data_IF_369371300568
#
_entry.id   IF_369371300568
#
_cell.length_a   1.000
_cell.length_b   1.000
_cell.length_c   1.000
_cell.angle_alpha   90.00
_cell.angle_beta   90.00
_cell.angle_gamma   90.00
#
_symmetry.space_group_name_H-M   'P 1'
#
loop_
_entity.id
_entity.type
_entity.pdbx_description
1 polymer ?
#
# COMPACT_ATOMS: atom_id res chain seq x y z
N UNK A 1 -19.03 -5.07 32.47
CA UNK A 1 -18.78 -4.77 31.42
C UNK A 1 -18.54 -3.25 31.19
N UNK A 2 -17.59 -2.79 30.85
CA UNK A 2 -17.11 -1.41 30.36
C UNK A 2 -17.98 -0.41 29.23
N UNK A 3 -18.57 0.43 29.65
CA UNK A 3 -19.50 1.12 28.60
C UNK A 3 -18.56 1.08 27.30
N UNK A 4 -19.24 1.09 25.90
CA UNK A 4 -18.82 0.97 24.65
C UNK A 4 -17.30 -0.21 24.40
N UNK A 5 -17.68 -1.15 25.21
CA UNK A 5 -17.11 -2.47 25.10
C UNK A 5 -17.92 -3.59 24.95
N UNK A 6 -17.65 -4.32 23.41
CA UNK A 6 -18.32 -5.18 22.92
C UNK A 6 -17.52 -6.77 22.94
N UNK A 7 -18.11 -8.01 23.24
CA UNK A 7 -17.24 -9.45 22.46
C UNK A 7 -17.81 -9.26 21.32
N UNK A 8 -16.62 -9.90 20.47
CA UNK A 8 -16.98 -9.90 19.37
C UNK A 8 -15.89 -11.13 18.94
N UNK A 9 -16.12 -11.50 17.41
CA UNK A 9 -14.71 -12.44 16.80
C UNK A 9 -14.41 -11.54 15.77
N UNK A 10 -13.71 -11.80 14.62
CA UNK A 10 -13.30 -11.50 13.60
C UNK A 10 -14.32 -11.73 12.58
N UNK A 11 -14.76 -13.27 12.34
CA UNK A 11 -15.78 -13.51 11.43
C UNK A 11 -16.98 -12.85 11.90
N UNK A 12 -17.60 -12.71 13.36
CA UNK A 12 -18.85 -11.85 13.07
C UNK A 12 -18.79 -10.59 13.04
N UNK A 13 -17.81 -10.20 13.25
CA UNK A 13 -17.51 -8.33 12.80
C UNK A 13 -17.53 -8.69 10.93
N UNK A 14 -17.08 -8.90 10.33
CA UNK A 14 -16.87 -9.07 9.00
C UNK A 14 -18.45 -9.79 8.35
N UNK A 15 -19.39 -10.68 8.98
CA UNK A 15 -20.55 -10.85 8.35
C UNK A 15 -21.66 -9.64 8.75
N UNK A 16 -21.38 -8.85 9.94
CA UNK A 16 -22.06 -7.58 10.22
C UNK A 16 -22.12 -6.32 9.55
N UNK A 17 -20.76 -6.25 8.58
CA UNK A 17 -20.40 -4.91 7.82
C UNK A 17 -20.00 -5.19 6.58
N UNK A 18 -20.10 -6.49 6.24
CA UNK A 18 -20.39 -6.90 4.81
C UNK A 18 -18.84 -6.83 4.54
N UNK A 19 -17.57 -6.72 5.45
CA UNK A 19 -16.01 -6.35 4.57
C UNK A 19 -15.25 -7.85 4.62
N UNK A 20 -14.78 -8.11 4.42
CA UNK A 20 -13.90 -9.49 4.41
C UNK A 20 -13.30 -9.22 5.30
N UNK A 21 -12.68 -10.76 6.10
CA UNK A 21 -12.15 -10.82 7.80
C UNK A 21 -10.90 -10.00 7.27
N UNK A 22 -10.60 -9.91 6.45
CA UNK A 22 -8.90 -9.02 6.59
C UNK A 22 -9.18 -7.68 5.94
N UNK A 23 -9.88 -6.90 5.63
CA UNK A 23 -10.48 -5.79 5.74
C UNK A 23 -11.22 -5.38 6.81
N UNK A 24 -11.52 -6.18 7.49
CA UNK A 24 -11.93 -6.06 9.26
C UNK A 24 -10.85 -5.91 10.07
N UNK A 25 -9.65 -6.75 10.01
CA UNK A 25 -8.40 -6.78 10.75
C UNK A 25 -7.47 -5.73 10.54
N UNK A 26 -7.60 -4.96 9.08
CA UNK A 26 -6.92 -3.95 9.07
C UNK A 26 -7.22 -2.59 9.41
N UNK A 27 -8.90 -2.75 9.18
CA UNK A 27 -9.89 -1.46 9.93
C UNK A 27 -9.45 -1.78 11.48
N UNK A 28 -9.32 -2.48 11.95
CA UNK A 28 -9.23 -2.89 13.50
C UNK A 28 -7.78 -2.32 13.98
N UNK A 29 -6.74 -2.56 12.83
CA UNK A 29 -5.27 -2.04 13.23
C UNK A 29 -4.95 -0.75 13.01
N UNK A 30 -5.79 -0.26 12.18
CA UNK A 30 -5.78 1.36 11.85
C UNK A 30 -6.25 2.24 13.20
N UNK A 31 -7.54 1.69 13.17
CA UNK A 31 -8.12 2.38 14.69
C UNK A 31 -7.28 1.97 15.57
N UNK A 32 -6.91 0.97 16.22
CA UNK A 32 -6.19 0.86 17.56
C UNK A 32 -4.82 1.92 16.96
N UNK A 33 -4.21 2.07 15.83
CA UNK A 33 -3.23 2.69 15.66
C UNK A 33 -3.66 4.31 15.62
N UNK A 34 -4.63 4.83 15.66
CA UNK A 34 -5.36 6.17 15.83
C UNK A 34 -5.37 6.42 17.31
N UNK A 35 -5.56 5.76 18.52
CA UNK A 35 -6.22 5.46 19.41
C UNK A 35 -7.61 5.59 19.56
N UNK A 36 -8.40 4.98 18.61
CA UNK A 36 -9.94 5.46 18.78
C UNK A 36 -10.49 3.98 19.56
N UNK A 37 -9.74 2.91 19.51
CA UNK A 37 -10.52 1.58 19.52
C UNK A 37 -8.90 0.78 20.54
N UNK A 38 -9.59 0.04 21.63
CA UNK A 38 -8.69 -0.80 22.24
C UNK A 38 -8.99 -2.48 22.03
N UNK A 39 -8.29 -3.25 21.44
CA UNK A 39 -8.54 -4.69 21.85
C UNK A 39 -7.56 -5.30 22.43
N UNK A 40 -8.54 -6.80 23.53
CA UNK A 40 -7.66 -7.44 24.65
C UNK A 40 -8.46 -8.71 24.11
N UNK A 41 -7.86 -9.66 23.55
CA UNK A 41 -7.85 -10.95 23.46
C UNK A 41 -7.45 -11.54 24.40
N UNK A 42 -8.35 -12.33 24.76
CA UNK A 42 -8.07 -13.34 26.11
C UNK A 42 -7.98 -14.60 24.97
N UNK A 43 -7.97 -16.05 25.63
CA UNK A 43 -7.93 -17.61 25.64
C UNK A 43 -9.22 -17.85 24.72
N UNK A 44 -10.02 -17.15 25.48
CA UNK A 44 -11.85 -17.55 24.87
C UNK A 44 -12.69 -16.77 23.96
N UNK A 45 -11.74 -15.47 24.25
CA UNK A 45 -12.79 -14.13 23.50
C UNK A 45 -11.72 -12.71 23.53
N UNK A 46 -12.36 -12.32 22.19
CA UNK A 46 -11.84 -10.82 22.12
C UNK A 46 -12.44 -9.72 22.24
N UNK A 47 -12.25 -8.57 23.10
CA UNK A 47 -13.29 -7.24 23.70
C UNK A 47 -12.66 -6.34 22.72
N UNK A 48 -13.77 -5.40 22.30
CA UNK A 48 -13.27 -4.54 21.23
C UNK A 48 -14.09 -3.54 22.32
N UNK A 49 -13.04 -2.28 22.40
CA UNK A 49 -13.17 -0.69 23.46
C UNK A 49 -13.37 -0.04 22.73
N UNK A 50 -14.26 0.91 22.32
CA UNK A 50 -14.55 2.54 21.63
C UNK A 50 -13.50 3.03 23.09
N UNK A 51 -12.90 3.84 22.93
CA UNK A 51 -11.98 4.65 24.29
C UNK A 51 -12.67 5.55 24.36
N UNK A 52 -13.08 6.80 23.07
CA UNK A 52 -14.04 8.02 23.14
C UNK A 52 -15.49 7.26 22.92
N UNK A 53 -15.77 6.43 23.79
CA UNK A 53 -17.31 6.15 23.60
C UNK A 53 -18.14 7.14 24.37
N UNK A 54 -17.97 7.78 25.04
CA UNK A 54 -19.08 8.56 26.10
C UNK A 54 -19.01 10.07 25.31
N UNK A 55 -18.46 10.25 24.47
CA UNK A 55 -17.79 11.39 23.57
C UNK A 55 -19.16 11.30 22.33
N UNK A 56 -19.19 9.78 21.85
CA UNK A 56 -19.75 9.64 20.53
C UNK A 56 -21.46 9.92 21.10
N UNK A 57 -21.34 9.57 22.42
CA UNK A 57 -22.46 9.29 23.22
C UNK A 57 -23.57 10.17 23.58
N UNK A 58 -22.97 11.41 24.14
CA UNK A 58 -23.04 12.58 24.35
C UNK A 58 -23.81 13.33 22.91
N UNK A 59 -24.84 13.53 22.96
CA UNK A 59 -25.89 14.30 22.67
C UNK A 59 -25.80 14.42 20.80
N UNK A 60 -26.76 13.49 20.34
CA UNK A 60 -27.28 13.65 18.82
C UNK A 60 -28.41 13.33 18.83
N UNK A 61 -29.29 13.94 19.70
CA UNK A 61 -30.98 13.98 19.46
C UNK A 61 -30.97 15.78 18.50
N UNK A 62 -30.50 15.11 16.87
CA UNK A 62 -31.25 16.02 16.07
C UNK A 62 -30.27 15.77 15.02
N UNK A 63 -31.62 15.42 13.90
CA UNK A 63 -31.56 15.52 12.44
C UNK A 63 -30.99 14.46 11.82
N UNK A 64 -31.67 13.13 12.02
CA UNK A 64 -31.87 11.99 10.92
C UNK A 64 -33.07 12.10 9.95
N UNK A 65 -32.78 13.23 9.11
CA UNK A 65 -34.18 13.86 8.62
C UNK A 65 -33.59 14.26 6.83
N UNK A 66 -32.53 14.68 6.78
CA UNK A 66 -32.15 15.46 5.24
C UNK A 66 -30.93 14.88 4.61
N UNK A 67 -30.05 13.85 4.97
CA UNK A 67 -29.05 13.25 3.93
C UNK A 67 -28.93 12.42 3.13
N UNK A 68 -29.87 11.27 2.77
CA UNK A 68 -30.27 10.27 2.11
C UNK A 68 -31.07 10.62 0.62
N UNK A 69 -31.09 12.10 0.06
CA UNK A 69 -31.15 11.80 -1.69
C UNK A 69 -29.47 12.36 -2.68
N UNK A 70 -28.86 12.32 -1.91
CA UNK A 70 -27.67 12.72 -3.19
C UNK A 70 -26.46 11.56 -2.95
N UNK A 71 -26.65 10.06 -3.11
CA UNK A 71 -25.78 9.68 -3.02
C UNK A 71 -25.82 8.21 -4.21
N UNK A 72 -26.85 8.24 -5.23
CA UNK A 72 -26.49 7.03 -5.63
C UNK A 72 -26.78 7.39 -7.55
N UNK A 73 -25.71 8.11 -7.97
CA UNK A 73 -25.74 7.57 -9.65
C UNK A 73 -24.21 8.66 -10.08
N UNK A 74 -22.95 7.41 -9.49
CA UNK A 74 -22.53 7.80 -11.11
C UNK A 74 -21.11 6.88 -11.44
N UNK A 75 -22.11 5.75 -11.46
CA UNK A 75 -21.55 4.70 -12.25
C UNK A 75 -22.23 4.61 -13.53
N UNK A 76 -22.39 5.37 -14.73
CA UNK A 76 -22.34 4.84 -15.97
C UNK A 76 -22.65 5.68 -16.84
N UNK A 77 -21.28 6.37 -17.37
CA UNK A 77 -20.90 6.55 -18.69
C UNK A 77 -19.18 6.38 -18.86
N UNK A 78 -19.15 5.14 -19.52
CA UNK A 78 -17.85 4.88 -20.40
C UNK A 78 -18.27 4.09 -21.95
N UNK A 79 -18.21 5.38 -22.72
CA UNK A 79 -18.31 4.98 -23.98
C UNK A 79 -18.08 6.04 -25.42
N UNK A 80 -16.96 6.30 -26.09
CA UNK A 80 -16.55 6.84 -27.13
C UNK A 80 -16.28 8.43 -27.39
N UNK A 81 -15.49 8.43 -28.23
CA UNK A 81 -15.55 9.42 -29.17
C UNK A 81 -14.38 10.60 -28.87
N UNK A 82 -13.12 10.33 -29.23
CA UNK A 82 -11.85 11.99 -29.77
C UNK A 82 -12.39 13.12 -29.81
N UNK A 83 -11.45 14.11 -29.60
CA UNK A 83 -10.54 15.31 -29.69
C UNK A 83 -10.94 16.52 -29.03
N UNK A 84 -10.10 17.20 -28.32
CA UNK A 84 -9.72 18.51 -28.53
C UNK A 84 -11.04 19.42 -28.16
N UNK A 85 -10.53 20.14 -27.13
CA UNK A 85 -10.09 21.42 -26.53
C UNK A 85 -10.53 22.26 -25.64
N UNK A 86 -9.34 23.34 -25.31
CA UNK A 86 -8.91 24.01 -24.27
C UNK A 86 -10.27 24.65 -23.20
N UNK A 87 -10.07 24.53 -22.14
CA UNK A 87 -11.24 25.64 -21.41
C UNK A 87 -10.62 25.46 -19.85
N UNK A 88 -10.08 26.42 -19.23
CA UNK A 88 -10.10 27.18 -17.99
C UNK A 88 -11.23 26.49 -16.89
N UNK A 89 -10.71 26.22 -15.73
CA UNK A 89 -11.19 26.67 -14.46
C UNK A 89 -10.32 26.43 -13.33
N UNK A 90 -9.66 27.29 -12.86
CA UNK A 90 -8.96 27.66 -11.86
C UNK A 90 -9.82 26.88 -10.41
N UNK A 91 -9.41 26.18 -10.12
CA UNK A 91 -9.11 25.33 -8.82
C UNK A 91 -7.75 25.54 -7.98
N UNK A 92 -7.95 26.46 -6.83
CA UNK A 92 -6.73 26.13 -6.23
C UNK A 92 -6.05 24.84 -5.80
N UNK A 93 -5.96 24.05 -6.10
CA UNK A 93 -5.57 22.77 -5.57
C UNK A 93 -3.85 22.58 -5.59
N UNK A 94 -3.35 22.91 -5.09
CA UNK A 94 -1.42 23.17 -4.98
C UNK A 94 -1.13 21.92 -5.16
N UNK A 95 -1.71 21.01 -5.60
CA UNK A 95 -1.72 19.26 -6.25
C UNK A 95 -0.84 19.15 -7.26
N UNK A 96 0.23 18.95 -7.59
CA UNK A 96 1.00 19.22 -8.74
C UNK A 96 0.61 18.27 -9.27
N UNK A 97 -0.01 18.10 -10.68
CA UNK A 97 -0.33 17.52 -11.16
C UNK A 97 0.74 17.25 -11.72
N UNK A 98 1.06 15.63 -12.21
CA UNK A 98 2.15 14.91 -12.81
C UNK A 98 2.61 15.69 -14.34
N UNK A 99 3.38 16.20 -14.92
CA UNK A 99 3.79 16.39 -16.26
C UNK A 99 4.38 15.90 -16.50
N UNK A 100 4.25 15.36 -17.24
CA UNK A 100 5.36 14.69 -18.19
C UNK A 100 6.49 15.45 -18.95
N UNK A 101 7.74 14.83 -18.54
CA UNK A 101 8.87 15.50 -18.87
C UNK A 101 9.40 15.53 -20.24
N UNK A 102 9.59 17.04 -20.43
CA UNK A 102 10.07 16.57 -22.34
C UNK A 102 11.64 16.01 -22.44
N UNK A 103 12.00 16.07 -23.45
CA UNK A 103 13.07 15.14 -24.38
C UNK A 103 14.27 15.89 -23.35
N UNK A 104 14.27 17.31 -23.77
CA UNK A 104 15.44 17.76 -23.08
C UNK A 104 15.93 18.19 -21.53
N UNK A 105 14.47 17.50 -20.79
CA UNK A 105 14.62 17.59 -19.71
C UNK A 105 15.32 16.45 -19.04
N UNK A 106 14.92 15.11 -19.87
CA UNK A 106 15.73 14.27 -19.17
C UNK A 106 16.94 14.12 -19.63
N UNK A 107 17.13 13.96 -21.00
CA UNK A 107 18.58 14.44 -21.56
C UNK A 107 19.35 15.55 -20.41
N UNK A 108 19.19 16.52 -20.25
CA UNK A 108 20.34 17.47 -19.32
C UNK A 108 20.20 17.02 -17.99
N UNK A 109 19.05 16.13 -17.16
CA UNK A 109 19.66 15.60 -15.95
C UNK A 109 19.88 14.14 -16.41
N UNK A 110 20.58 12.73 -17.32
CA UNK A 110 20.94 12.08 -17.40
C UNK A 110 22.79 12.52 -17.76
N UNK A 111 22.70 13.78 -18.50
CA UNK A 111 24.11 14.45 -18.39
C UNK A 111 24.42 14.82 -17.27
N UNK A 112 23.66 15.54 -16.93
CA UNK A 112 24.12 16.17 -15.19
C UNK A 112 24.56 14.81 -14.11
N UNK A 113 24.26 14.13 -13.82
CA UNK A 113 24.35 13.12 -13.17
C UNK A 113 25.40 11.83 -14.04
N UNK A 114 25.75 12.12 -15.28
CA UNK A 114 26.77 10.91 -16.21
C UNK A 114 25.81 9.43 -16.63
N UNK A 115 25.08 9.73 -16.59
CA UNK A 115 24.26 8.64 -16.64
C UNK A 115 24.01 8.23 -17.93
N UNK A 116 24.34 6.89 -18.23
CA UNK A 116 24.33 5.95 -19.58
C UNK A 116 23.02 5.45 -20.08
N UNK A 117 21.75 6.58 -19.41
CA UNK A 117 20.45 6.38 -19.60
C UNK A 117 19.85 6.89 -21.11
N UNK A 118 19.44 6.70 -22.18
CA UNK A 118 18.56 7.02 -23.29
C UNK A 118 17.64 7.68 -22.98
N UNK A 119 17.76 8.97 -23.07
CA UNK A 119 16.64 9.67 -22.64
C UNK A 119 14.99 9.42 -23.80
N UNK A 120 15.08 9.03 -24.75
CA UNK A 120 14.16 8.41 -26.25
C UNK A 120 13.97 7.40 -25.28
N UNK A 121 14.58 6.42 -25.55
CA UNK A 121 13.66 5.39 -24.76
C UNK A 121 13.24 5.32 -23.08
N UNK A 122 13.88 6.27 -22.51
CA UNK A 122 12.97 6.21 -21.15
C UNK A 122 11.94 7.09 -21.78
N UNK A 123 11.49 7.67 -22.63
CA UNK A 123 10.47 8.66 -22.56
C UNK A 123 9.25 7.71 -23.60
N UNK A 124 9.86 6.75 -24.50
CA UNK A 124 8.67 6.19 -24.52
C UNK A 124 8.50 5.14 -23.95
N UNK A 125 8.82 4.30 -23.47
CA UNK A 125 8.62 3.59 -22.37
C UNK A 125 7.53 3.55 -21.44
N UNK A 126 8.08 5.01 -21.02
CA UNK A 126 6.70 5.39 -19.82
C UNK A 126 5.36 6.14 -20.37
N UNK A 127 5.40 6.86 -21.90
CA UNK A 127 4.46 7.23 -22.62
C UNK A 127 3.79 6.11 -22.96
N UNK A 128 4.20 5.24 -23.54
CA UNK A 128 3.46 4.10 -24.14
C UNK A 128 2.80 3.65 -23.03
N UNK A 129 3.23 3.70 -21.30
CA UNK A 129 2.77 3.00 -20.62
C UNK A 129 1.73 3.82 -19.51
N UNK A 130 1.40 5.35 -20.45
CA UNK A 130 0.39 6.28 -19.55
C UNK A 130 1.17 7.14 -18.30
N UNK A 131 2.55 6.65 -18.16
CA UNK A 131 3.32 7.43 -17.53
C UNK A 131 2.65 6.37 -15.97
N UNK A 132 2.42 5.39 -15.95
CA UNK A 132 2.26 4.19 -14.53
C UNK A 132 3.54 3.84 -14.16
N UNK A 133 3.76 3.89 -12.76
CA UNK A 133 4.22 2.63 -12.01
C UNK A 133 3.86 1.88 -10.91
N UNK A 134 3.26 0.56 -11.30
CA UNK A 134 2.46 -0.55 -11.00
C UNK A 134 0.96 0.44 -11.50
N UNK A 135 0.22 -0.12 -9.90
CA UNK A 135 -1.09 0.51 -10.50
C UNK A 135 -1.36 2.02 -10.52
N UNK A 136 -0.64 2.70 -10.10
CA UNK A 136 -0.63 4.39 -9.90
C UNK A 136 0.14 4.76 -10.83
N UNK A 137 0.17 6.36 -11.43
CA UNK A 137 0.99 7.17 -11.66
C UNK A 137 1.50 7.73 -11.46
N UNK A 138 3.04 8.01 -11.72
CA UNK A 138 4.30 8.48 -11.64
C UNK A 138 3.82 9.87 -11.17
N UNK A 139 4.78 10.10 -9.95
CA UNK A 139 5.19 11.25 -9.45
C UNK A 139 5.88 12.07 -9.88
N UNK A 140 6.90 11.13 -9.78
CA UNK A 140 8.65 11.70 -9.64
C UNK A 140 9.54 11.02 -11.30
N UNK A 141 9.48 11.72 -12.24
CA UNK A 141 10.29 11.06 -13.43
C UNK A 141 11.71 10.91 -13.07
N UNK A 142 12.74 11.97 -12.05
CA UNK A 142 13.47 11.47 -12.08
C UNK A 142 14.30 10.72 -11.09
N UNK A 143 12.83 10.30 -10.43
CA UNK A 143 13.28 9.44 -9.27
C UNK A 143 13.31 7.37 -10.12
N UNK A 144 12.20 7.92 -11.26
CA UNK A 144 12.42 7.01 -11.96
C UNK A 144 13.47 6.34 -12.91
N UNK A 145 14.10 7.28 -13.24
CA UNK A 145 15.49 7.09 -14.24
C UNK A 145 16.65 6.55 -13.45
N UNK A 146 16.82 7.15 -11.93
CA UNK A 146 17.39 6.42 -11.03
C UNK A 146 17.61 5.26 -10.46
N UNK A 147 16.05 4.55 -10.73
CA UNK A 147 15.92 3.19 -10.64
C UNK A 147 15.89 2.54 -12.01
N UNK A 148 15.67 2.76 -12.96
CA UNK A 148 16.06 2.50 -14.26
C UNK A 148 16.98 1.98 -14.41
N UNK A 149 18.35 2.86 -14.36
CA UNK A 149 20.05 2.17 -14.25
C UNK A 149 19.90 1.10 -13.81
N UNK A 150 19.44 1.07 -12.47
CA UNK A 150 19.78 0.05 -11.36
C UNK A 150 19.35 -1.25 -12.11
N UNK A 151 18.05 -0.90 -13.12
CA UNK A 151 17.66 -2.41 -13.70
C UNK A 151 17.70 -3.07 -15.13
N UNK A 152 18.77 -1.89 -15.67
CA UNK A 152 19.41 -2.12 -16.84
C UNK A 152 21.14 -3.49 -16.49
N UNK A 153 21.52 -2.82 -14.99
CA UNK A 153 22.54 -3.20 -14.67
C UNK A 153 22.25 -4.76 -13.70
N UNK A 154 21.07 -5.10 -13.32
CA UNK A 154 20.52 -6.10 -12.70
C UNK A 154 19.63 -7.13 -13.55
N UNK A 155 19.55 -6.50 -14.50
CA UNK A 155 18.74 -7.68 -15.61
C UNK A 155 19.62 -8.33 -16.05
N UNK A 156 21.17 -7.77 -15.89
CA UNK A 156 22.18 -9.01 -16.46
C UNK A 156 22.43 -10.13 -15.30
N UNK A 157 22.14 -9.91 -14.23
CA UNK A 157 22.42 -10.81 -12.95
C UNK A 157 20.79 -11.33 -12.42
N UNK A 158 19.81 -10.87 -13.11
CA UNK A 158 18.67 -11.68 -12.38
C UNK A 158 18.20 -12.59 -13.29
N UNK A 159 18.51 -13.74 -13.87
CA UNK A 159 18.25 -14.94 -14.60
C UNK A 159 18.14 -15.69 -13.19
N UNK A 160 18.18 -15.54 -12.08
CA UNK A 160 17.75 -16.31 -10.41
C UNK A 160 16.76 -15.68 -10.13
N UNK A 161 15.92 -16.71 -10.01
CA UNK A 161 14.72 -16.73 -8.97
C UNK A 161 13.64 -15.79 -9.33
N UNK A 162 12.82 -16.45 -10.47
CA UNK A 162 11.24 -15.99 -10.53
C UNK A 162 10.67 -17.24 -9.63
N UNK A 163 10.02 -16.92 -8.02
CA UNK A 163 9.67 -17.94 -6.91
C UNK A 163 9.12 -17.09 -6.64
N UNK A 164 7.59 -17.43 -6.58
CA UNK A 164 6.44 -17.02 -5.49
C UNK A 164 6.60 -16.49 -3.85
N UNK A 165 6.14 -15.44 -3.89
CA UNK A 165 6.44 -14.97 -2.40
C UNK A 165 5.44 -15.83 -1.68
N UNK A 166 4.99 -17.16 -1.62
CA UNK A 166 4.59 -17.75 -1.10
C UNK A 166 4.79 -18.85 -0.26
N UNK A 167 5.42 -19.37 -0.06
CA UNK A 167 6.57 -20.17 0.75
C UNK A 167 7.58 -19.67 1.69
N UNK A 168 7.52 -19.59 2.74
CA UNK A 168 7.98 -19.19 3.91
C UNK A 168 8.48 -20.91 4.33
N UNK A 169 9.51 -20.76 3.06
CA UNK A 169 10.48 -22.37 3.64
C UNK A 169 11.80 -22.24 4.92
N UNK A 170 11.48 -22.83 5.62
CA UNK A 170 12.23 -23.11 7.15
C UNK A 170 13.68 -23.55 6.59
N UNK A 171 14.71 -22.85 5.69
CA UNK A 171 16.10 -22.92 5.67
C UNK A 171 16.97 -22.21 6.49
N UNK A 172 16.39 -22.41 7.85
CA UNK A 172 17.75 -21.89 8.15
C UNK A 172 18.88 -23.17 7.77
N UNK A 173 19.68 -23.01 7.09
CA UNK A 173 20.79 -22.87 6.66
C UNK A 173 21.96 -23.45 8.08
N UNK A 174 21.12 -24.27 9.20
CA UNK A 174 21.98 -25.02 10.21
C UNK A 174 22.71 -25.86 9.61
N UNK A 175 24.21 -26.37 9.92
CA UNK A 175 24.88 -27.05 9.09
C UNK A 175 25.02 -28.15 10.98
N UNK A 176 24.24 -29.11 10.55
CA UNK A 176 23.51 -29.84 11.44
C UNK A 176 25.37 -30.70 12.18
N UNK A 177 26.01 -30.88 11.28
CA UNK A 177 27.45 -32.05 11.49
C UNK A 177 28.26 -30.57 12.42
N UNK A 178 28.27 -29.34 12.51
CA UNK A 178 28.77 -28.29 13.13
C UNK A 178 28.32 -28.71 14.28
N UNK A 179 27.02 -28.51 14.55
CA UNK A 179 26.27 -28.46 15.84
C UNK A 179 26.46 -29.64 16.84
N UNK A 180 26.65 -30.95 16.43
CA UNK A 180 26.85 -32.64 16.62
C UNK A 180 28.12 -32.65 17.13
N UNK A 181 29.46 -31.63 16.16
CA UNK A 181 30.93 -32.06 17.00
C UNK A 181 30.94 -31.23 18.22
N UNK A 182 30.29 -30.15 17.97
CA UNK A 182 30.37 -29.29 19.36
C UNK A 182 29.99 -29.78 20.53
N UNK A 183 28.36 -31.13 20.46
CA UNK A 183 27.42 -31.50 21.69
C UNK A 183 29.07 -32.40 22.06
N UNK A 184 29.24 -32.89 21.02
CA UNK A 184 30.28 -34.41 21.41
C UNK A 184 31.75 -33.61 21.99
N UNK A 185 32.27 -32.50 21.64
CA UNK A 185 33.44 -31.79 22.21
C UNK A 185 33.16 -31.26 23.79
N UNK A 186 31.92 -31.32 23.85
CA UNK A 186 32.01 -30.39 25.21
C UNK A 186 31.71 -31.93 26.63
N UNK A 187 31.30 -33.24 25.62
CA UNK A 187 31.42 -34.59 26.51
C UNK A 187 32.79 -35.09 27.20
N UNK A 188 34.15 -34.14 26.56
CA UNK A 188 35.11 -34.84 26.82
C UNK A 188 36.08 -33.90 27.15
N UNK A 189 35.70 -32.59 26.91
CA UNK A 189 36.52 -31.34 27.88
C UNK A 189 36.20 -30.96 29.07
N UNK A 190 36.66 -31.93 29.96
CA UNK A 190 36.79 -31.45 31.51
C UNK A 190 38.22 -32.26 32.31
#
# INVERSE_FOLDING_TARGET
MKRGSIVSSYEKLAAETGLSVMQVRTSVKKLKSTGEITCKSSNKNTVFTVVKYDLYQSDNKQNNRQLTDKQQTDNNQITTTKERKEGKKEKNNNIKRFTPPTYEQVSSYCLERNNSVDANVFIDFYESKGWMVGKNKMKDWKAAVRNWERNRCNGAKAAVTNNNPGHLDCERNYDFDSLEQQLLQKQFGG
#
